data_IF_839058947375
#
_entry.id   IF_839058947375
#
_cell.length_a   1.000
_cell.length_b   1.000
_cell.length_c   1.000
_cell.angle_alpha   90.00
_cell.angle_beta   90.00
_cell.angle_gamma   90.00
#
_symmetry.space_group_name_H-M   'P 1'
#
loop_
_entity.id
_entity.type
_entity.pdbx_description
1 polymer ?
#
# COMPACT_ATOMS: atom_id res chain seq x y z
N UNK A 1 4.86 26.32 13.31
CA UNK A 1 6.61 25.70 12.84
C UNK A 1 6.30 25.20 11.67
N UNK A 2 7.62 24.92 10.42
CA UNK A 2 7.18 24.63 9.30
C UNK A 2 7.38 23.38 9.04
N UNK A 3 6.25 22.40 9.06
CA UNK A 3 6.04 20.28 8.35
C UNK A 3 6.10 20.27 7.24
N UNK A 4 7.15 19.96 6.80
CA UNK A 4 7.02 19.37 5.40
C UNK A 4 7.10 17.72 5.37
N UNK A 5 6.01 17.37 5.10
CA UNK A 5 5.32 15.82 5.32
C UNK A 5 5.16 14.78 3.93
N UNK A 6 5.84 13.77 3.62
CA UNK A 6 5.65 13.50 2.66
C UNK A 6 4.30 12.00 3.13
N UNK A 7 3.37 11.99 2.23
CA UNK A 7 2.52 10.87 2.63
C UNK A 7 2.92 10.03 1.45
N UNK A 8 2.88 8.30 1.73
CA UNK A 8 3.61 7.32 1.24
C UNK A 8 2.26 6.41 1.28
N UNK A 9 1.63 5.79 0.20
CA UNK A 9 0.72 5.09 0.47
C UNK A 9 1.12 4.01 -0.77
N UNK A 10 0.42 2.87 -1.08
CA UNK A 10 0.39 1.75 -1.84
C UNK A 10 1.75 1.02 -2.28
N UNK A 11 2.73 0.84 -1.29
CA UNK A 11 4.33 0.61 -1.70
C UNK A 11 3.79 -0.65 -2.51
N UNK A 12 3.06 -2.01 -1.95
CA UNK A 12 3.40 -2.96 -2.35
C UNK A 12 4.10 -4.03 -2.79
N UNK A 13 5.06 -3.71 -2.02
CA UNK A 13 6.67 -4.32 -1.87
C UNK A 13 7.46 -3.54 -2.93
N UNK A 14 7.40 -2.76 -3.26
CA UNK A 14 8.08 -2.66 -4.61
C UNK A 14 9.22 -1.55 -4.29
N UNK A 15 10.35 -2.08 -3.99
CA UNK A 15 11.77 -1.58 -2.99
C UNK A 15 12.36 -0.51 -4.01
N UNK A 16 12.72 -0.66 -5.07
CA UNK A 16 13.49 0.45 -6.18
C UNK A 16 12.26 1.56 -5.86
N UNK A 17 10.91 1.40 -6.23
CA UNK A 17 10.28 2.73 -6.31
C UNK A 17 10.47 3.38 -5.10
N UNK A 18 10.68 2.85 -3.85
CA UNK A 18 10.03 2.99 -2.37
C UNK A 18 11.59 3.64 -2.41
N UNK A 19 12.57 3.17 -2.47
CA UNK A 19 14.26 4.27 -2.68
C UNK A 19 14.11 5.16 -3.74
N UNK A 20 13.30 5.13 -4.64
CA UNK A 20 14.00 6.62 -5.21
C UNK A 20 12.43 7.17 -4.87
N UNK A 21 11.41 7.34 -4.16
CA UNK A 21 10.54 8.25 -3.69
C UNK A 21 11.04 8.51 -2.08
N UNK A 22 12.25 7.64 -1.10
CA UNK A 22 12.58 8.31 -0.53
C UNK A 22 13.65 9.19 -0.55
N UNK A 23 14.48 9.05 -1.81
CA UNK A 23 15.70 10.12 -2.42
C UNK A 23 14.89 11.32 -2.72
N UNK A 24 13.62 11.31 -3.48
CA UNK A 24 13.46 12.24 -4.03
C UNK A 24 12.80 13.52 -2.53
N UNK A 25 11.92 12.53 -1.94
CA UNK A 25 11.37 13.24 -0.74
C UNK A 25 11.87 13.71 0.29
N UNK A 26 13.51 13.25 0.87
CA UNK A 26 14.60 13.83 1.29
C UNK A 26 15.50 15.02 0.35
N UNK A 27 14.96 15.16 -0.97
CA UNK A 27 15.40 16.31 -1.68
C UNK A 27 15.09 17.33 -1.80
N UNK A 28 13.50 17.26 -1.46
CA UNK A 28 12.39 18.28 -1.20
C UNK A 28 12.53 18.54 0.14
N UNK A 29 12.99 18.21 1.22
CA UNK A 29 13.53 18.99 2.44
C UNK A 29 12.29 18.32 3.44
N UNK A 30 11.70 17.33 3.02
CA UNK A 30 10.89 16.56 3.75
C UNK A 30 11.28 15.61 5.49
N UNK A 31 10.65 16.38 6.16
CA UNK A 31 11.45 15.87 7.81
C UNK A 31 10.43 14.65 8.28
N UNK A 32 9.35 14.72 7.64
CA UNK A 32 8.29 13.96 8.57
C UNK A 32 7.13 12.69 7.39
N UNK A 33 7.51 12.04 7.89
CA UNK A 33 6.59 11.05 6.75
C UNK A 33 5.58 10.28 7.40
N UNK A 34 4.21 9.86 6.69
CA UNK A 34 2.75 9.53 7.10
C UNK A 34 2.69 8.16 5.96
N UNK A 35 2.26 7.09 6.28
CA UNK A 35 2.32 5.68 5.55
C UNK A 35 0.99 5.46 6.12
N UNK A 36 0.42 5.21 4.19
CA UNK A 36 -1.22 4.86 4.28
C UNK A 36 -1.74 3.54 4.19
N UNK A 37 -0.83 2.67 4.31
CA UNK A 37 -0.96 0.94 4.53
C UNK A 37 -0.68 0.61 3.03
N UNK A 38 -0.86 -0.85 2.54
CA UNK A 38 -0.31 -1.50 1.54
C UNK A 38 0.90 -1.13 0.81
N UNK A 39 1.76 -1.94 2.10
CA UNK A 39 3.01 -1.94 2.62
C UNK A 39 3.88 -3.00 1.55
N UNK A 40 3.43 -4.34 1.68
CA UNK A 40 3.85 -5.23 1.04
C UNK A 40 3.29 -6.00 0.00
N UNK A 41 3.52 -7.00 -0.43
CA UNK A 41 2.92 -7.79 -1.62
C UNK A 41 2.14 -6.89 -2.52
N UNK A 42 1.73 -7.40 -3.94
CA UNK A 42 2.63 -8.04 -4.53
C UNK A 42 3.86 -8.12 -4.74
N UNK A 43 4.20 -7.07 -4.70
CA UNK A 43 5.94 -7.05 -5.13
C UNK A 43 6.95 -8.09 -4.14
N UNK A 44 8.30 -7.79 -4.17
CA UNK A 44 9.33 -8.79 -3.48
C UNK A 44 9.79 -8.38 -2.19
N UNK A 45 9.72 -6.70 -1.74
CA UNK A 45 9.99 -6.50 -0.65
C UNK A 45 9.62 -7.44 0.33
N UNK A 46 10.70 -7.46 1.32
CA UNK A 46 10.29 -7.76 2.85
C UNK A 46 11.36 -7.33 3.88
N UNK A 47 11.76 -7.46 4.35
CA UNK A 47 13.06 -7.34 5.86
C UNK A 47 14.17 -5.86 4.82
N UNK A 48 14.33 -5.68 3.65
CA UNK A 48 14.85 -4.47 2.75
C UNK A 48 13.76 -3.47 3.35
N UNK A 49 12.42 -3.93 2.30
CA UNK A 49 11.84 -2.69 2.51
C UNK A 49 11.42 -2.15 4.21
N UNK A 50 11.48 -3.01 4.92
CA UNK A 50 11.66 -2.23 6.00
C UNK A 50 12.44 -1.95 6.81
N UNK A 51 13.80 -2.38 6.48
CA UNK A 51 15.16 -1.53 7.03
C UNK A 51 14.91 0.13 6.01
N UNK A 52 14.53 0.44 4.98
CA UNK A 52 13.89 1.28 4.32
C UNK A 52 13.16 2.18 5.14
N UNK A 53 11.75 1.75 5.53
CA UNK A 53 10.97 2.20 6.32
C UNK A 53 11.83 2.62 7.91
N UNK A 54 12.52 1.51 8.21
CA UNK A 54 12.97 2.30 9.61
C UNK A 54 13.93 3.42 9.32
N UNK A 55 14.67 4.12 8.32
CA UNK A 55 14.77 5.23 8.05
C UNK A 55 14.51 6.51 8.56
N UNK A 56 13.01 6.32 7.55
CA UNK A 56 11.96 7.51 7.76
C UNK A 56 11.64 7.48 9.63
N UNK A 57 11.42 9.49 9.34
CA UNK A 57 10.37 9.38 10.64
C UNK A 57 9.26 9.72 10.47
N UNK A 58 8.70 7.91 10.36
CA UNK A 58 7.46 8.06 9.84
C UNK A 58 6.54 7.96 11.93
N UNK A 59 6.02 9.90 11.15
CA UNK A 59 4.71 9.69 13.26
C UNK A 59 3.90 9.31 12.81
N UNK A 60 2.94 8.50 11.55
CA UNK A 60 1.81 8.20 11.68
C UNK A 60 1.91 6.93 10.59
N UNK A 61 0.87 5.89 10.81
CA UNK A 61 0.94 4.92 9.92
C UNK A 61 -0.40 4.66 10.05
N UNK A 62 -0.79 3.78 9.21
CA UNK A 62 -2.52 3.08 9.28
C UNK A 62 -2.56 1.89 8.48
N UNK A 63 -3.20 0.74 8.24
CA UNK A 63 -3.38 -0.50 8.28
C UNK A 63 -4.16 -0.03 7.06
N UNK A 64 -3.38 -1.33 5.80
CA UNK A 64 -4.05 -1.52 4.52
C UNK A 64 -4.84 -2.39 4.32
N UNK A 65 -5.76 -2.68 2.97
CA UNK A 65 -6.45 -3.99 2.96
C UNK A 65 -5.38 -5.34 2.50
N UNK A 66 -4.37 -4.81 2.17
CA UNK A 66 -3.26 -6.20 1.91
C UNK A 66 -2.27 -6.25 2.88
N UNK A 67 -2.68 -5.43 3.88
CA UNK A 67 -1.59 -5.55 5.29
C UNK A 67 -2.77 -6.53 6.36
N UNK A 68 -4.01 -6.06 5.94
CA UNK A 68 -4.75 -7.60 6.59
C UNK A 68 -5.08 -8.87 5.75
N UNK A 69 -4.46 -9.11 4.12
CA UNK A 69 -4.81 -10.12 3.90
C UNK A 69 -3.57 -10.89 4.18
N UNK A 70 -2.68 -10.28 4.55
CA UNK A 70 -1.41 -10.98 5.31
C UNK A 70 -1.78 -11.58 6.62
N UNK A 71 -2.44 -10.70 7.52
CA UNK A 71 -2.68 -11.44 8.85
C UNK A 71 -3.94 -11.96 8.51
N UNK A 72 -4.34 -12.09 7.57
CA UNK A 72 -5.86 -12.84 7.53
C UNK A 72 -5.19 -14.25 6.95
N UNK A 73 -4.37 -14.98 6.48
CA UNK A 73 -3.44 -15.62 5.86
C UNK A 73 -2.83 -16.30 7.24
N UNK A 74 -1.94 -15.61 7.73
CA UNK A 74 -1.79 -16.14 9.30
C UNK A 74 -2.17 -16.63 10.31
N UNK A 75 -3.47 -16.05 9.76
CA UNK A 75 -5.05 -16.21 10.74
C UNK A 75 -5.44 -17.47 10.77
N UNK A 76 -5.07 -17.94 9.02
CA UNK A 76 -5.56 -19.43 8.74
C UNK A 76 -7.46 -19.54 7.93
N UNK A 77 -7.30 -17.93 7.65
CA UNK A 77 -8.97 -17.42 7.47
C UNK A 77 -8.95 -17.83 5.85
N UNK A 78 -7.96 -18.10 5.31
CA UNK A 78 -7.78 -18.80 3.88
C UNK A 78 -7.87 -20.30 3.56
N UNK A 79 -8.49 -20.54 2.51
CA UNK A 79 -8.20 -21.90 1.79
C UNK A 79 -8.13 -22.61 0.78
N UNK A 80 -8.09 -23.16 0.34
CA UNK A 80 -7.02 -23.70 -1.04
C UNK A 80 -8.50 -23.80 -2.34
N UNK A 81 -9.82 -23.26 -2.09
CA UNK A 81 -10.42 -23.86 -3.07
C UNK A 81 -10.70 -22.36 -3.91
N UNK A 82 -10.51 -21.66 -3.50
CA UNK A 82 -10.45 -19.61 -4.55
C UNK A 82 -8.83 -19.79 -4.85
N UNK A 83 -8.83 -19.52 -6.37
CA UNK A 83 -7.76 -19.37 -6.93
C UNK A 83 -7.01 -18.02 -6.14
N UNK A 84 -7.31 -17.03 -5.58
CA UNK A 84 -7.46 -15.31 -5.15
C UNK A 84 -6.93 -15.83 -3.75
N UNK A 85 -7.21 -16.81 -2.97
CA UNK A 85 -6.93 -17.19 -1.49
C UNK A 85 -5.56 -18.25 -1.43
N UNK A 86 -5.57 -18.83 -2.57
CA UNK A 86 -4.24 -19.52 -2.71
C UNK A 86 -3.25 -18.63 -3.49
N UNK A 87 -3.32 -18.16 -4.00
CA UNK A 87 -2.61 -16.71 -4.21
C UNK A 87 -1.98 -16.03 -3.38
N UNK A 88 -2.66 -15.66 -2.51
CA UNK A 88 -2.40 -14.74 -1.34
C UNK A 88 -1.68 -15.56 0.07
N UNK A 89 -2.28 -16.46 0.26
CA UNK A 89 -1.77 -17.70 0.76
C UNK A 89 0.11 -17.75 0.69
N UNK A 90 0.11 -18.03 -0.48
CA UNK A 90 1.37 -18.37 -1.62
C UNK A 90 2.64 -17.12 -1.18
N UNK A 91 1.58 -16.13 -1.59
CA UNK A 91 2.28 -14.44 -1.42
C UNK A 91 3.14 -14.21 0.36
N UNK A 92 2.32 -14.67 0.59
CA UNK A 92 2.11 -14.62 2.23
C UNK A 92 3.40 -15.69 2.63
N UNK A 93 3.00 -17.00 2.04
CA UNK A 93 4.45 -17.69 2.75
C UNK A 93 5.61 -17.06 1.97
N UNK A 94 5.84 -16.63 1.32
CA UNK A 94 7.47 -16.06 0.28
C UNK A 94 7.61 -14.87 1.19
N UNK A 95 6.62 -13.78 1.71
CA UNK A 95 7.47 -13.11 2.43
C UNK A 95 7.68 -12.99 3.98
N UNK A 96 7.14 -14.71 4.68
CA UNK A 96 7.28 -15.07 5.87
C UNK A 96 8.60 -15.64 6.00
N UNK A 97 8.65 -16.44 4.89
CA UNK A 97 10.50 -16.95 5.23
C UNK A 97 11.53 -16.20 4.79
N UNK A 98 11.03 -14.38 4.57
CA UNK A 98 12.12 -13.49 4.27
C UNK A 98 12.17 -12.21 5.13
N UNK A 99 10.88 -12.59 6.35
CA UNK A 99 10.80 -11.09 7.05
C UNK A 99 10.51 -11.77 8.51
N UNK A 100 10.94 -10.67 9.51
CA UNK A 100 11.50 -10.50 10.64
C UNK A 100 9.62 -10.82 11.76
N UNK A 101 9.32 -11.55 12.81
CA UNK A 101 8.44 -11.75 13.33
C UNK A 101 7.62 -10.75 14.03
N UNK A 102 8.91 -9.82 14.41
CA UNK A 102 8.81 -8.48 14.88
C UNK A 102 8.03 -7.03 13.78
N UNK A 103 8.08 -7.60 12.91
CA UNK A 103 7.33 -6.56 11.64
C UNK A 103 5.56 -7.37 11.33
N UNK A 104 5.61 -8.15 11.99
CA UNK A 104 3.88 -8.99 11.27
C UNK A 104 3.54 -8.39 12.94
N UNK A 105 4.04 -8.42 13.70
CA UNK A 105 3.52 -7.77 15.44
C UNK A 105 3.37 -6.33 15.00
N UNK A 106 4.33 -5.63 14.23
CA UNK A 106 4.22 -4.11 13.74
C UNK A 106 3.05 -3.97 13.03
N UNK A 107 2.43 -4.92 11.81
CA UNK A 107 1.66 -4.70 11.19
C UNK A 107 0.20 -4.82 11.75
N UNK A 108 0.22 -5.45 12.71
CA UNK A 108 -0.99 -5.79 13.70
C UNK A 108 -1.21 -5.10 14.80
N UNK A 109 -0.59 -3.94 14.90
CA UNK A 109 -0.42 -2.75 15.61
C UNK A 109 -1.36 -1.59 15.49
N UNK A 110 -0.78 -1.74 13.68
CA UNK A 110 -1.89 -0.72 13.31
C UNK A 110 -2.57 -0.22 12.57
N UNK A 111 -3.21 0.51 13.07
CA UNK A 111 -4.65 1.29 13.14
C UNK A 111 -5.03 1.32 11.51
N UNK A 112 -6.39 1.29 11.81
CA UNK A 112 -6.95 2.05 10.78
C UNK A 112 -7.48 2.83 10.29
N UNK A 113 -7.46 3.90 11.47
CA UNK A 113 -7.86 5.39 11.56
C UNK A 113 -6.88 5.86 12.52
N UNK A 114 -5.95 7.22 11.90
CA UNK A 114 -5.17 7.58 12.73
C UNK A 114 -5.86 9.15 12.60
N UNK A 115 -6.28 10.07 13.72
CA UNK A 115 -6.34 11.42 13.53
C UNK A 115 -5.43 12.36 14.23
N UNK A 116 -4.71 12.98 13.48
CA UNK A 116 -3.14 14.18 13.78
C UNK A 116 -3.77 15.81 13.79
N UNK A 117 -2.82 16.51 14.47
CA UNK A 117 -2.98 17.70 14.64
C UNK A 117 -1.59 18.02 14.16
N UNK A 118 -2.09 19.01 12.99
CA UNK A 118 -0.33 19.70 12.97
C UNK A 118 -0.50 20.89 12.78
N UNK A 119 0.01 21.64 13.25
CA UNK A 119 0.10 23.38 13.48
C UNK A 119 -1.43 24.01 13.55
N UNK A 120 -2.33 23.02 14.59
CA UNK A 120 -3.90 23.75 14.85
C UNK A 120 -4.41 23.00 13.97
N UNK A 121 -3.85 22.46 12.22
CA UNK A 121 -5.09 21.70 11.07
C UNK A 121 -4.82 20.16 11.83
N UNK A 122 -6.43 19.69 11.66
CA UNK A 122 -6.84 18.13 12.23
C UNK A 122 -7.30 17.26 10.96
N UNK A 123 -6.20 16.57 10.61
CA UNK A 123 -6.34 15.43 9.82
C UNK A 123 -6.94 13.96 10.14
N UNK A 124 -7.61 13.22 9.70
CA UNK A 124 -8.23 12.01 9.22
C UNK A 124 -7.41 11.33 8.55
N UNK A 125 -6.54 10.27 8.75
CA UNK A 125 -5.84 9.22 7.87
C UNK A 125 -6.37 8.01 8.11
N UNK A 126 -7.06 7.45 6.92
CA UNK A 126 -7.41 5.98 7.04
C UNK A 126 -6.83 5.72 5.24
N UNK A 127 -6.44 3.85 5.14
CA UNK A 127 -6.15 3.75 3.61
C UNK A 127 -7.19 4.24 3.04
N UNK A 128 -8.34 3.52 3.30
CA UNK A 128 -9.87 3.62 2.46
C UNK A 128 -10.59 4.83 3.62
N UNK A 129 -12.25 3.57 3.69
CA UNK A 129 -13.00 4.88 5.10
C UNK A 129 -12.18 4.42 6.14
N UNK A 130 -12.76 5.28 7.44
CA UNK A 130 -12.24 5.23 8.67
C UNK A 130 -12.37 3.84 9.26
N UNK A 131 -13.28 3.20 9.03
CA UNK A 131 -13.66 1.93 9.25
C UNK A 131 -13.69 0.69 8.62
N UNK A 132 -13.14 0.89 7.54
CA UNK A 132 -13.43 0.07 6.16
C UNK A 132 -12.28 0.14 5.65
N UNK A 133 -11.09 -0.54 5.24
CA UNK A 133 -9.84 -0.03 4.48
C UNK A 133 -9.94 -0.78 2.75
N UNK A 134 -11.25 -1.46 2.56
CA UNK A 134 -11.05 -2.22 1.07
C UNK A 134 -12.57 -1.85 0.36
N UNK A 135 -12.58 -2.03 -0.77
CA UNK A 135 -13.83 -1.90 -1.19
C UNK A 135 -13.94 -0.92 -2.11
N UNK A 136 -14.85 -0.37 -3.16
CA UNK A 136 -14.79 0.68 -4.15
C UNK A 136 -15.39 1.86 -3.88
N UNK A 137 -15.60 2.21 -2.33
CA UNK A 137 -16.23 2.95 -2.10
C UNK A 137 -16.16 4.73 -2.20
N UNK A 138 -14.71 4.62 -2.31
CA UNK A 138 -13.82 5.72 -3.19
C UNK A 138 -12.86 5.88 -4.02
N UNK A 139 -13.72 5.13 -5.15
CA UNK A 139 -13.40 5.37 -6.45
C UNK A 139 -13.81 6.91 -6.67
N UNK A 140 -12.57 7.51 -7.71
CA UNK A 140 -12.75 8.91 -7.90
C UNK A 140 -13.59 9.41 -8.69
N UNK A 141 -14.34 8.47 -10.07
CA UNK A 141 -15.53 8.92 -10.15
C UNK A 141 -16.87 8.90 -9.30
N UNK A 142 -17.08 8.13 -7.73
CA UNK A 142 -18.14 8.53 -7.26
C UNK A 142 -18.23 9.66 -6.46
N UNK A 143 -19.46 10.07 -6.18
CA UNK A 143 -20.32 10.98 -5.80
C UNK A 143 -19.65 11.43 -4.10
N UNK A 144 -19.34 12.95 -4.38
CA UNK A 144 -18.97 13.32 -3.12
C UNK A 144 -19.41 13.07 -1.22
N UNK A 145 -20.76 12.60 -1.60
CA UNK A 145 -21.70 11.84 -0.43
C UNK A 145 -20.89 10.56 0.18
N UNK A 146 -20.01 9.95 -0.79
CA UNK A 146 -19.72 8.89 -0.28
C UNK A 146 -18.02 8.92 0.10
N UNK A 147 -17.07 10.14 0.03
CA UNK A 147 -15.89 10.75 0.34
C UNK A 147 -16.18 11.54 1.77
N UNK A 148 -18.04 12.35 1.80
CA UNK A 148 -17.81 12.57 3.25
C UNK A 148 -17.98 11.49 4.56
N UNK A 149 -18.09 10.25 4.40
CA UNK A 149 -17.28 9.41 5.25
C UNK A 149 -16.20 9.48 6.17
N UNK A 150 -15.09 10.21 5.17
CA UNK A 150 -14.03 10.58 5.56
C UNK A 150 -14.07 11.70 6.50
N UNK A 151 -14.71 12.26 6.47
CA UNK A 151 -14.96 14.01 7.57
C UNK A 151 -16.02 13.59 8.62
N UNK A 152 -15.43 14.29 9.25
CA UNK A 152 -16.49 14.97 10.41
C UNK A 152 -16.52 15.76 10.88
N UNK A 153 -16.95 16.64 11.63
CA UNK A 153 -17.61 17.93 12.18
C UNK A 153 -15.65 18.84 12.44
N UNK A 154 -15.19 17.85 13.10
CA UNK A 154 -13.50 18.45 13.40
C UNK A 154 -12.01 18.33 12.21
N UNK A 155 -12.55 17.47 11.26
CA UNK A 155 -11.83 17.30 10.34
C UNK A 155 -11.66 18.60 9.39
N UNK A 156 -10.28 18.80 9.21
CA UNK A 156 -9.86 19.87 8.15
C UNK A 156 -9.40 19.45 6.73
N UNK A 157 -8.66 18.24 6.43
CA UNK A 157 -8.09 17.34 5.62
C UNK A 157 -8.38 15.96 5.77
N UNK A 158 -8.77 15.38 5.20
CA UNK A 158 -8.57 14.30 5.20
C UNK A 158 -7.53 13.43 4.00
N UNK A 159 -6.86 12.24 4.59
CA UNK A 159 -6.32 11.98 3.40
C UNK A 159 -5.88 10.45 3.47
N UNK A 160 -6.25 9.63 2.12
CA UNK A 160 -6.56 8.82 1.93
C UNK A 160 -5.81 7.50 0.66
N UNK A 161 -5.83 6.15 0.87
CA UNK A 161 -4.92 5.85 -0.14
C UNK A 161 -5.84 4.32 -1.20
N UNK A 162 -5.51 3.39 -1.15
CA UNK A 162 -5.78 2.24 -1.69
C UNK A 162 -6.81 2.14 -3.74
N UNK A 163 -7.14 3.25 -4.09
CA UNK A 163 -7.33 3.46 -5.10
C UNK A 163 -6.39 3.85 -6.19
N UNK A 164 -5.02 4.11 -5.34
CA UNK A 164 -3.81 3.91 -6.37
C UNK A 164 -4.06 5.75 -7.72
N UNK A 165 -4.45 6.39 -6.97
CA UNK A 165 -5.10 7.78 -8.03
C UNK A 165 -4.71 8.77 -7.48
N UNK A 166 -3.64 10.23 -7.99
CA UNK A 166 -3.47 11.15 -7.19
C UNK A 166 -4.90 11.91 -6.68
N UNK A 167 -5.38 12.24 -6.16
CA UNK A 167 -6.32 13.16 -5.54
C UNK A 167 -6.48 14.14 -5.13
N UNK A 168 -6.87 15.72 -5.36
CA UNK A 168 -7.50 16.24 -4.12
C UNK A 168 -8.77 16.69 -4.65
N UNK A 169 -9.97 16.58 -3.94
CA UNK A 169 -11.28 17.18 -3.78
C UNK A 169 -11.55 17.95 -2.42
N UNK A 170 -12.82 18.04 -2.50
CA UNK A 170 -13.17 19.01 -1.61
C UNK A 170 -14.57 17.61 -1.17
N UNK A 171 -14.80 17.40 0.55
CA UNK A 171 -16.34 17.56 1.14
C UNK A 171 -17.56 18.43 0.55
N UNK A 172 -18.53 18.29 1.05
CA UNK A 172 -19.48 19.06 1.09
C UNK A 172 -19.54 20.00 1.87
N UNK A 173 -18.64 20.09 2.88
CA UNK A 173 -18.40 21.46 3.85
C UNK A 173 -17.36 22.31 3.47
N UNK A 174 -16.33 21.64 2.88
CA UNK A 174 -15.38 22.52 1.42
C UNK A 174 -13.93 21.97 2.29
N UNK A 175 -14.21 20.79 3.34
CA UNK A 175 -12.80 20.20 3.75
C UNK A 175 -12.11 19.70 2.54
N UNK A 176 -10.85 19.44 2.66
CA UNK A 176 -9.92 18.64 1.62
C UNK A 176 -9.95 17.64 2.05
N UNK A 177 -10.01 16.56 0.38
CA UNK A 177 -9.51 15.70 0.36
C UNK A 177 -8.56 14.83 -0.55
N UNK A 178 -7.38 14.32 0.62
CA UNK A 178 -5.98 14.27 -0.94
C UNK A 178 -5.84 13.06 -1.03
N UNK A 179 -5.65 11.71 -1.82
CA UNK A 179 -4.95 10.63 -2.26
C UNK A 179 -3.97 11.26 -3.00
N UNK A 180 -2.68 10.39 -2.42
CA UNK A 180 -1.10 10.54 -2.75
C UNK A 180 -0.98 9.67 -3.94
N UNK A 181 -1.96 8.78 -4.42
CA UNK A 181 -1.52 7.91 -5.38
C UNK A 181 -1.10 6.67 -4.84
N UNK A 182 -0.41 6.28 -5.51
CA UNK A 182 0.37 4.73 -5.23
C UNK A 182 2.00 4.90 -5.78
N UNK A 183 2.81 4.61 -4.99
CA UNK A 183 4.13 4.49 -5.12
C UNK A 183 4.59 2.88 -5.50
N UNK A 184 3.96 2.16 -5.50
CA UNK A 184 4.17 0.57 -5.99
C UNK A 184 3.52 0.12 -7.35
N UNK A 185 1.92 0.61 -7.12
CA UNK A 185 1.49 0.29 -8.26
C UNK A 185 0.15 1.49 -8.71
N UNK A 186 0.94 2.52 -9.03
CA UNK A 186 0.56 3.70 -9.88
C UNK A 186 -1.03 2.98 -11.07
N UNK A 187 -2.22 3.36 -11.14
CA UNK A 187 -3.29 3.01 -11.84
C UNK A 187 -3.66 4.10 -12.65
N UNK A 188 -4.07 3.88 -14.00
CA UNK A 188 -4.07 4.64 -14.78
C UNK A 188 -5.07 4.30 -15.70
N UNK A 189 -6.38 4.91 -15.98
CA UNK A 189 -7.36 4.66 -17.14
C UNK A 189 -7.09 5.22 -18.03
N UNK A 190 -6.58 6.01 -18.40
CA UNK A 190 -6.34 7.28 -19.50
C UNK A 190 -5.23 6.97 -20.29
N UNK A 191 -4.66 6.14 -21.08
CA UNK A 191 -3.73 5.90 -21.95
C UNK A 191 -2.83 6.57 -22.08
N UNK A 192 -2.98 8.09 -22.55
CA UNK A 192 -1.95 8.88 -22.57
C UNK A 192 -1.25 9.37 -21.62
N UNK A 193 -2.03 9.33 -20.34
CA UNK A 193 -0.95 9.62 -19.17
C UNK A 193 -0.66 8.67 -18.80
N UNK A 194 -0.46 7.34 -18.91
CA UNK A 194 0.06 6.16 -18.56
C UNK A 194 1.42 6.05 -18.30
N UNK A 195 2.19 5.64 -17.23
CA UNK A 195 3.48 6.11 -17.22
C UNK A 195 3.77 4.76 -15.48
N UNK A 196 5.27 4.88 -15.49
CA UNK A 196 6.21 4.03 -14.77
C UNK A 196 6.06 4.83 -13.48
N UNK A 197 6.12 5.58 -13.15
CA UNK A 197 6.48 6.43 -11.69
C UNK A 197 5.96 6.32 -11.10
N UNK A 198 6.26 6.01 -9.55
CA UNK A 198 6.20 5.69 -8.48
C UNK A 198 4.84 7.34 -8.23
N UNK A 199 3.98 7.44 -7.20
CA UNK A 199 2.78 8.68 -7.42
C UNK A 199 3.52 8.89 -5.39
N UNK A 200 3.50 9.61 -4.71
CA UNK A 200 3.32 10.16 -3.53
C UNK A 200 2.70 11.74 -3.31
N UNK A 201 2.28 12.31 -2.50
CA UNK A 201 2.55 13.44 -2.15
C UNK A 201 3.11 14.09 -1.29
N UNK A 202 3.38 15.55 -0.93
CA UNK A 202 4.04 16.30 0.39
C UNK A 202 3.26 17.35 0.00
N UNK A 203 2.60 17.59 1.73
CA UNK A 203 2.37 18.26 2.60
C UNK A 203 2.96 19.81 2.69
N UNK A 204 2.71 20.73 2.82
CA UNK A 204 3.72 21.79 3.63
C UNK A 204 2.64 22.33 4.61
N UNK A 205 2.93 22.60 6.08
CA UNK A 205 1.86 23.17 6.81
C UNK A 205 3.24 24.52 7.74
N UNK A 206 2.54 25.38 7.74
CA UNK A 206 2.93 26.37 8.20
C UNK A 206 2.10 27.52 9.23
N UNK A 207 2.01 28.18 10.17
CA UNK A 207 1.98 29.03 10.90
C UNK A 207 0.16 28.34 11.15
N UNK A 208 -0.19 27.25 10.64
CA UNK A 208 -1.77 26.64 10.65
C UNK A 208 -2.48 26.50 9.61
N UNK A 209 -1.27 27.10 8.51
CA UNK A 209 -2.39 27.11 6.97
C UNK A 209 -1.62 25.91 6.35
N UNK A 210 -2.50 25.43 5.69
CA UNK A 210 -1.32 24.23 4.94
C UNK A 210 -1.27 24.80 3.54
N UNK A 211 -0.11 25.11 3.05
CA UNK A 211 0.70 26.70 2.41
C UNK A 211 0.47 25.95 0.60
N UNK A 212 1.23 24.37 1.24
CA UNK A 212 1.23 23.52 -0.19
C UNK A 212 0.41 22.20 -0.19
N UNK A 213 0.22 21.74 -1.49
CA UNK A 213 0.67 20.37 -1.54
C UNK A 213 0.44 19.83 -3.15
N UNK A 214 1.92 19.30 -3.08
CA UNK A 214 2.34 18.71 -4.31
C UNK A 214 2.39 17.04 -4.65
N UNK A 215 1.67 17.24 -5.98
CA UNK A 215 1.69 15.72 -6.33
C UNK A 215 2.88 15.29 -6.95
N UNK A 216 3.62 14.41 -6.80
CA UNK A 216 4.92 13.85 -7.24
C UNK A 216 4.49 12.84 -8.13
N UNK A 217 5.76 12.56 -9.32
CA UNK A 217 6.10 11.31 -10.13
C UNK A 217 7.51 10.89 -10.18
N UNK A 218 7.76 9.93 -9.45
CA UNK A 218 9.06 10.24 -9.50
C UNK A 218 9.44 8.61 -10.08
N UNK A 219 10.59 8.96 -11.06
CA UNK A 219 10.97 7.73 -11.85
C UNK A 219 11.80 6.64 -11.69
N UNK A 220 11.64 5.58 -11.30
CA UNK A 220 12.70 4.49 -11.17
C UNK A 220 12.91 3.77 -11.89
N UNK A 221 13.92 2.64 -11.67
CA UNK A 221 14.25 1.48 -12.30
C UNK A 221 13.29 0.39 -12.62
N UNK A 222 12.38 0.25 -13.44
CA UNK A 222 11.40 -0.84 -13.21
C UNK A 222 12.29 -1.97 -13.17
N UNK A 223 13.15 -2.29 -14.38
CA UNK A 223 13.62 -3.53 -14.61
C UNK A 223 14.57 -4.30 -13.96
N UNK A 224 15.30 -2.87 -12.64
CA UNK A 224 16.04 -3.37 -12.05
C UNK A 224 14.60 -4.22 -10.98
N UNK A 225 14.04 -3.51 -10.18
CA UNK A 225 12.47 -3.80 -9.75
C UNK A 225 12.50 -5.54 -9.96
N UNK A 226 12.19 -5.61 -11.34
CA UNK A 226 11.61 -7.14 -11.87
C UNK A 226 13.02 -8.13 -11.81
N UNK A 227 14.29 -7.96 -12.13
CA UNK A 227 15.06 -8.48 -11.81
C UNK A 227 15.38 -8.87 -9.98
N UNK A 228 15.19 -7.86 -9.01
CA UNK A 228 15.50 -7.98 -8.18
C UNK A 228 14.24 -9.37 -7.37
N UNK A 229 12.87 -9.01 -8.18
CA UNK A 229 11.55 -9.64 -7.76
C UNK A 229 12.06 -11.27 -8.16
N UNK A 230 12.67 -11.40 -9.66
CA UNK A 230 13.48 -12.91 -9.93
C UNK A 230 14.18 -13.52 -9.17
N UNK A 231 15.19 -12.64 -8.75
CA UNK A 231 16.39 -13.02 -7.63
C UNK A 231 15.91 -13.42 -6.64
N UNK A 232 14.99 -13.08 -6.14
CA UNK A 232 14.35 -13.45 -4.73
C UNK A 232 13.31 -14.70 -4.71
N UNK A 233 13.23 -15.08 -6.10
CA UNK A 233 12.02 -16.00 -6.53
C UNK A 233 10.92 -15.77 -6.11
N UNK A 234 10.11 -14.58 -6.47
CA UNK A 234 8.71 -14.02 -6.06
C UNK A 234 7.54 -14.64 -6.83
N UNK A 235 6.89 -15.37 -6.15
CA UNK A 235 5.96 -16.46 -7.14
C UNK A 235 5.08 -15.15 -7.69
N UNK A 236 4.07 -15.94 -8.86
CA UNK A 236 3.78 -15.36 -9.47
C UNK A 236 4.21 -14.31 -10.43
N UNK A 237 5.61 -14.55 -10.59
CA UNK A 237 6.24 -13.22 -11.85
C UNK A 237 6.19 -12.67 -12.19
N UNK A 238 5.31 -13.76 -13.56
CA UNK A 238 4.40 -13.58 -14.59
C UNK A 238 3.44 -12.44 -14.35
N UNK A 239 3.16 -12.27 -13.28
CA UNK A 239 1.90 -11.06 -13.13
C UNK A 239 2.48 -9.96 -12.49
N UNK A 240 3.38 -10.39 -11.90
CA UNK A 240 4.60 -8.68 -11.50
C UNK A 240 4.87 -8.53 -12.55
N UNK A 241 5.68 -9.29 -13.94
CA UNK A 241 6.28 -8.36 -14.76
C UNK A 241 5.42 -7.75 -15.78
N UNK A 242 4.13 -8.69 -15.95
CA UNK A 242 2.71 -7.63 -16.57
C UNK A 242 2.42 -5.89 -16.08
N UNK A 243 2.19 -6.39 -14.16
CA UNK A 243 2.26 -4.93 -13.64
C UNK A 243 3.07 -4.18 -13.71
N UNK A 244 4.50 -4.42 -14.13
CA UNK A 244 5.77 -3.81 -14.34
C UNK A 244 5.53 -3.16 -16.06
N UNK A 245 5.55 -3.91 -17.04
CA UNK A 245 5.38 -3.15 -18.43
C UNK A 245 4.04 -2.86 -18.40
N UNK A 246 2.85 -3.26 -18.13
CA UNK A 246 1.73 -2.70 -19.24
C UNK A 246 0.88 -2.47 -17.55
N UNK A 247 1.32 -1.71 -16.39
CA UNK A 247 0.60 -1.08 -15.05
C UNK A 247 -1.04 -1.56 -15.30
N UNK A 248 -0.49 -3.22 -15.04
CA UNK A 248 -1.75 -3.89 -15.13
C UNK A 248 -1.98 -5.17 -14.37
N UNK A 249 -2.20 -4.92 -13.41
CA UNK A 249 -2.60 -6.36 -12.30
C UNK A 249 -3.71 -6.95 -12.44
N UNK A 250 -3.30 -8.44 -12.53
CA UNK A 250 -4.31 -9.37 -13.40
C UNK A 250 -4.48 -10.38 -11.87
N UNK A 251 -4.71 -9.45 -10.59
CA UNK A 251 -4.83 -10.34 -9.68
C UNK A 251 -6.40 -10.65 -9.48
N UNK A 252 -7.68 -10.35 -10.14
CA UNK A 252 -8.68 -10.63 -10.51
C UNK A 252 -8.93 -11.96 -11.68
N UNK A 253 -8.26 -12.13 -12.50
CA UNK A 253 -8.46 -13.54 -13.47
C UNK A 253 -8.01 -14.44 -13.13
N UNK A 254 -9.72 -15.03 -12.46
CA UNK A 254 -9.46 -16.34 -11.72
C UNK A 254 -8.79 -17.77 -13.05
N UNK A 255 -8.86 -17.41 -14.05
CA UNK A 255 -8.22 -18.38 -14.70
C UNK A 255 -7.06 -18.21 -14.78
N UNK A 256 -6.69 -16.88 -15.18
CA UNK A 256 -4.84 -17.07 -15.19
C UNK A 256 -3.85 -17.27 -13.99
N UNK A 257 -4.93 -16.81 -12.54
CA UNK A 257 -4.02 -17.55 -11.43
C UNK A 257 -4.79 -19.00 -11.14
N UNK A 258 -5.32 -19.58 -11.60
CA UNK A 258 -5.27 -21.26 -11.85
C UNK A 258 -4.58 -21.73 -12.65
N UNK A 259 -4.63 -21.06 -14.03
CA UNK A 259 -3.01 -21.90 -14.74
C UNK A 259 -1.79 -21.56 -13.78
N UNK A 260 -1.71 -20.28 -13.92
CA UNK A 260 -0.24 -20.23 -13.04
C UNK A 260 -0.32 -21.13 -11.57
N UNK A 261 -1.24 -21.21 -11.09
CA UNK A 261 -1.43 -21.82 -9.55
C UNK A 261 -0.82 -23.82 -10.00
N UNK A 262 -1.18 -24.22 -10.65
CA UNK A 262 -1.40 -25.34 -11.62
C UNK A 262 0.19 -25.78 -12.39
N UNK A 263 0.66 -25.10 -13.10
CA UNK A 263 1.77 -24.61 -13.50
C UNK A 263 3.33 -24.92 -12.78
N UNK A 264 2.96 -24.25 -11.52
CA UNK A 264 4.05 -23.86 -10.61
C UNK A 264 3.60 -25.02 -9.34
N UNK A 265 2.91 -25.36 -8.77
CA UNK A 265 2.40 -26.50 -7.87
C UNK A 265 2.00 -26.11 -6.24
N UNK A 266 1.57 -24.52 -7.15
CA UNK A 266 1.40 -23.34 -5.79
C UNK A 266 0.94 -24.48 -4.71
N UNK A 267 -0.79 -24.96 -4.86
CA UNK A 267 -1.24 -25.83 -4.05
C UNK A 267 -0.39 -26.70 -2.65
N UNK A 268 0.31 -27.83 -3.50
CA UNK A 268 1.19 -28.28 -2.55
C UNK A 268 1.90 -27.19 -1.43
N UNK A 269 2.63 -25.80 -2.08
CA UNK A 269 3.61 -25.27 -1.07
C UNK A 269 2.81 -24.46 -0.08
N UNK A 270 1.40 -23.88 -0.21
CA UNK A 270 0.51 -23.71 0.79
C UNK A 270 0.32 -24.60 1.85
N UNK A 271 0.21 -25.81 1.14
CA UNK A 271 -0.31 -27.11 1.93
C UNK A 271 0.46 -27.10 3.13
N UNK A 272 1.89 -27.13 2.70
CA UNK A 272 3.25 -26.81 3.80
C UNK A 272 3.10 -25.64 4.46
N UNK A 273 2.89 -25.14 4.25
CA UNK A 273 2.76 -23.18 4.92
C UNK A 273 1.79 -23.32 5.73
N UNK A 274 0.74 -24.21 5.24
CA UNK A 274 -0.52 -24.17 6.42
C UNK A 274 -0.31 -24.91 7.41
N UNK A 275 0.37 -25.84 7.51
CA UNK A 275 0.95 -27.28 8.26
C UNK A 275 1.92 -26.50 9.42
N UNK A 276 2.64 -25.57 8.51
CA UNK A 276 3.84 -24.74 9.37
C UNK A 276 3.22 -23.66 10.21
N UNK A 277 2.20 -23.21 9.99
CA UNK A 277 1.33 -22.10 10.74
C UNK A 277 1.12 -22.74 11.75
N UNK A 278 -0.01 -23.42 11.79
CA UNK A 278 -0.26 -24.41 12.55
C UNK A 278 0.50 -24.92 13.62
N UNK A 279 1.51 -25.55 13.64
CA UNK A 279 2.61 -25.92 14.33
C UNK A 279 3.33 -24.94 15.63
N UNK A 280 2.94 -23.63 14.57
CA UNK A 280 3.93 -22.39 15.36
C UNK A 280 2.83 -21.54 16.16
N UNK A 281 1.88 -21.63 15.73
CA UNK A 281 1.03 -20.17 16.64
C UNK A 281 0.02 -21.15 17.11
N UNK A 282 -0.26 -22.47 17.91
CA UNK A 282 -1.18 -23.19 18.68
C UNK A 282 -2.30 -22.46 18.16
N UNK A 283 -3.01 -22.46 17.04
CA UNK A 283 -4.40 -22.29 16.81
C UNK A 283 -5.43 -24.00 17.17
N UNK A 284 -6.08 -23.59 18.13
CA UNK A 284 -6.91 -25.21 18.94
C UNK A 284 -8.40 -25.08 17.98
#
# INVERSE_FOLDING_TARGET
MNHKIAILSDIHGNVTALEAVIADAKAQGVSEYWLMGDIFLPGPGANDLVALLKELSITTSVRGNWDDCVLEALDGQYGLEDPQEVQLLRMTQYLMERMDPATIDWLRSLPMLEKREVDGLRFSLSHNLPNKNYGGDLLVENDTEKFDQLLDDEVDVAVYGHVHKQLLRYGSQGQQIINPGSIGMPYFNWEALKNHRAQYAVIEVEYGELVNILFRKVAYDYEAELELAKSKGLPFIEMYEELRRDDNYRGHNLELLASLIEKHGYVEDVKKFLEAIKSEYKVD
#
